data_IF_767582534635
#
_entry.id   IF_767582534635
#
_cell.length_a   1.000
_cell.length_b   1.000
_cell.length_c   1.000
_cell.angle_alpha   90.00
_cell.angle_beta   90.00
_cell.angle_gamma   90.00
#
_symmetry.space_group_name_H-M   'P 1'
#
loop_
_entity.id
_entity.type
_entity.pdbx_description
1 polymer ?
#
# COMPACT_ATOMS: atom_id res chain seq x y z
N UNK A 1 -18.58 16.94 19.73
CA UNK A 1 -16.72 17.16 20.29
C UNK A 1 -16.24 16.84 18.58
N UNK A 2 -15.52 17.75 18.44
CA UNK A 2 -15.10 17.40 17.41
C UNK A 2 -14.05 16.62 17.36
N UNK A 3 -13.88 15.91 15.71
CA UNK A 3 -13.07 14.73 16.16
C UNK A 3 -12.19 15.01 15.31
N UNK A 4 -10.40 14.56 15.89
CA UNK A 4 -9.16 14.80 15.43
C UNK A 4 -8.76 13.76 14.30
N UNK A 5 -8.43 14.29 13.27
CA UNK A 5 -7.08 13.34 12.25
C UNK A 5 -5.86 13.68 12.09
N UNK A 6 -5.59 12.90 12.67
CA UNK A 6 -3.94 12.79 11.55
C UNK A 6 -3.76 12.39 10.46
N UNK A 7 -2.84 12.95 9.37
CA UNK A 7 -2.67 12.87 8.13
C UNK A 7 -0.68 12.82 7.76
N UNK A 8 -0.51 11.37 7.87
CA UNK A 8 0.91 11.66 7.57
C UNK A 8 1.32 11.31 6.02
N UNK A 9 1.98 11.60 5.26
CA UNK A 9 2.42 11.52 4.00
C UNK A 9 4.08 11.71 3.80
N UNK A 10 4.59 11.16 2.79
CA UNK A 10 6.03 10.89 2.24
C UNK A 10 6.27 11.95 1.31
N UNK A 11 6.52 12.50 1.11
CA UNK A 11 7.17 13.61 -0.49
C UNK A 11 8.44 13.61 -0.67
N UNK A 12 9.03 13.20 -2.13
CA UNK A 12 9.98 13.86 -2.79
C UNK A 12 9.95 13.93 -4.36
N UNK A 13 10.38 14.85 -4.77
CA UNK A 13 10.27 15.53 -6.44
C UNK A 13 8.69 15.20 -6.98
N UNK A 14 8.14 15.72 -6.40
CA UNK A 14 6.41 15.45 -6.48
C UNK A 14 5.42 17.06 -7.10
N UNK A 15 6.60 17.77 -7.41
CA UNK A 15 5.99 19.39 -8.56
C UNK A 15 5.22 18.77 -9.29
N UNK A 16 4.93 17.80 -9.84
CA UNK A 16 4.54 17.17 -11.02
C UNK A 16 3.25 17.16 -11.04
N UNK A 17 2.85 16.64 -9.51
CA UNK A 17 1.60 16.19 -9.06
C UNK A 17 0.84 16.87 -7.84
N UNK A 18 1.92 17.45 -7.18
CA UNK A 18 1.48 17.44 -5.50
C UNK A 18 0.21 18.85 -5.38
N UNK A 19 0.43 19.38 -6.53
CA UNK A 19 -1.08 20.51 -6.51
C UNK A 19 -2.29 19.44 -6.51
N UNK A 20 -2.64 18.81 -7.38
CA UNK A 20 -3.35 17.88 -7.39
C UNK A 20 -3.77 17.05 -5.64
N UNK A 21 -2.99 16.32 -5.39
CA UNK A 21 -3.17 15.92 -4.35
C UNK A 21 -3.06 16.54 -2.98
N UNK A 22 -2.69 18.05 -2.84
CA UNK A 22 -2.89 18.72 -1.74
C UNK A 22 -4.45 18.96 -1.72
N UNK A 23 -4.90 19.52 -3.25
CA UNK A 23 -6.36 20.01 -3.45
C UNK A 23 -7.08 18.52 -2.86
N UNK A 24 -7.32 17.24 -3.12
CA UNK A 24 -7.17 16.00 -2.56
C UNK A 24 -7.35 16.26 -1.32
N UNK A 25 -7.25 16.60 -0.47
CA UNK A 25 -6.23 16.52 0.84
C UNK A 25 -7.64 18.03 1.23
N UNK A 26 -7.33 18.93 0.45
CA UNK A 26 -8.73 20.18 1.04
C UNK A 26 -9.97 19.29 1.02
N UNK A 27 -10.32 18.95 -0.41
CA UNK A 27 -11.61 18.42 -0.12
C UNK A 27 -12.22 17.35 0.59
N UNK A 28 -11.14 16.98 1.16
CA UNK A 28 -11.50 15.76 2.51
C UNK A 28 -11.86 16.66 3.64
N UNK A 29 -11.24 18.05 3.87
CA UNK A 29 -11.67 18.72 5.05
C UNK A 29 -12.79 19.34 4.50
N UNK A 30 -13.24 20.03 3.37
CA UNK A 30 -14.51 20.38 2.79
C UNK A 30 -16.02 19.68 3.17
N UNK A 31 -15.61 18.22 2.76
CA UNK A 31 -16.27 17.20 2.39
C UNK A 31 -16.89 16.41 4.25
N UNK A 32 -16.03 16.27 4.88
CA UNK A 32 -16.15 16.12 6.74
C UNK A 32 -16.25 17.38 6.97
N UNK A 33 -15.92 18.55 6.66
CA UNK A 33 -16.92 19.73 7.20
C UNK A 33 -16.44 20.42 8.83
N UNK A 34 -16.82 21.01 9.75
CA UNK A 34 -16.11 21.69 10.94
C UNK A 34 -16.63 20.58 12.27
N UNK A 35 -17.23 19.01 11.60
CA UNK A 35 -17.03 18.03 12.47
C UNK A 35 -15.61 17.33 13.23
N UNK A 36 -14.89 17.77 12.12
CA UNK A 36 -13.55 17.59 11.63
C UNK A 36 -12.44 18.20 11.56
N UNK A 37 -11.10 18.21 12.82
CA UNK A 37 -10.28 19.21 12.59
C UNK A 37 -9.02 18.33 12.12
N UNK A 38 -7.86 18.56 11.50
CA UNK A 38 -6.74 17.64 10.54
C UNK A 38 -5.58 18.18 11.14
N UNK A 39 -4.79 17.44 11.18
CA UNK A 39 -3.51 18.00 11.39
C UNK A 39 -2.12 17.09 10.78
N UNK A 40 -1.24 17.73 10.03
CA UNK A 40 -0.59 17.30 9.01
C UNK A 40 0.77 16.92 9.38
N UNK A 41 1.37 15.64 9.36
CA UNK A 41 2.77 15.07 9.71
C UNK A 41 3.52 15.18 8.12
N UNK A 42 4.14 16.04 7.25
CA UNK A 42 4.81 15.53 5.91
C UNK A 42 6.02 15.20 6.35
N UNK A 43 6.38 14.63 5.70
CA UNK A 43 8.12 13.95 5.74
C UNK A 43 8.79 14.26 4.06
N UNK A 44 9.11 14.74 3.98
CA UNK A 44 10.32 15.07 2.73
C UNK A 44 11.80 14.88 2.69
N UNK A 45 12.47 14.28 1.74
CA UNK A 45 13.84 14.04 1.86
C UNK A 45 14.29 14.02 0.08
N UNK A 46 15.37 14.94 -0.23
CA UNK A 46 16.27 15.40 -1.27
C UNK A 46 15.20 14.81 -2.55
N UNK A 47 14.37 16.14 -2.39
CA UNK A 47 13.85 16.77 -3.44
C UNK A 47 15.04 17.53 -4.26
N UNK A 48 15.03 18.13 -5.50
CA UNK A 48 15.69 18.53 -6.01
C UNK A 48 14.25 19.77 -6.67
N UNK A 49 13.31 19.36 -7.20
CA UNK A 49 12.26 20.26 -7.66
C UNK A 49 11.35 21.44 -6.16
N UNK A 50 10.36 21.81 -6.68
CA UNK A 50 10.04 22.74 -5.67
C UNK A 50 9.28 22.52 -4.47
N UNK A 51 9.45 20.95 -4.95
CA UNK A 51 8.07 19.80 -3.71
C UNK A 51 8.73 20.76 -2.10
N UNK A 52 9.34 20.97 -1.30
CA UNK A 52 9.57 21.51 -0.03
C UNK A 52 8.45 22.82 0.16
N UNK A 53 8.98 23.64 -0.58
CA UNK A 53 8.60 25.47 -1.02
C UNK A 53 6.98 24.89 -0.76
N UNK A 54 6.23 24.45 -1.75
CA UNK A 54 5.02 24.01 -1.78
C UNK A 54 4.26 23.24 -0.92
N UNK A 55 5.12 22.48 -0.26
CA UNK A 55 4.47 21.81 0.94
C UNK A 55 4.30 23.01 1.67
N UNK A 56 5.78 24.04 1.99
CA UNK A 56 5.48 24.97 3.34
C UNK A 56 4.76 25.61 3.03
N UNK A 57 4.25 26.11 2.21
CA UNK A 57 3.14 27.35 1.49
C UNK A 57 1.91 26.66 1.83
N UNK A 58 1.92 25.54 1.61
CA UNK A 58 0.47 24.69 1.78
C UNK A 58 -0.23 24.75 3.30
N UNK A 59 1.05 24.49 3.98
CA UNK A 59 0.76 24.36 5.28
C UNK A 59 0.52 25.34 6.59
N UNK A 60 1.01 26.69 5.81
CA UNK A 60 0.94 28.23 6.34
C UNK A 60 -0.30 28.14 6.81
N UNK A 61 -1.50 28.03 6.30
CA UNK A 61 -2.90 28.26 6.91
C UNK A 61 -3.78 26.79 7.65
N UNK A 62 -2.65 25.99 8.05
CA UNK A 62 -3.13 24.46 8.41
C UNK A 62 -2.50 24.28 9.33
N UNK A 63 -2.96 23.26 10.36
CA UNK A 63 -2.32 22.80 11.51
C UNK A 63 -1.70 21.60 10.78
N UNK A 64 0.12 21.27 11.06
CA UNK A 64 0.97 20.77 10.62
C UNK A 64 1.90 20.98 10.92
N UNK A 65 2.88 20.23 10.17
CA UNK A 65 4.35 20.28 10.41
C UNK A 65 5.05 19.62 9.17
N UNK A 66 5.94 20.17 8.64
CA UNK A 66 6.38 19.10 7.91
C UNK A 66 8.21 19.41 8.27
N UNK A 67 8.92 18.31 8.22
CA UNK A 67 9.90 17.37 8.18
C UNK A 67 10.61 17.50 6.91
N UNK A 68 12.11 17.65 7.06
CA UNK A 68 12.92 18.28 5.55
C UNK A 68 13.65 17.80 5.57
N UNK A 69 14.90 16.70 4.90
CA UNK A 69 15.72 16.17 5.62
C UNK A 69 16.40 15.96 4.06
N UNK A 70 18.17 16.76 4.25
CA UNK A 70 18.72 16.29 3.15
C UNK A 70 19.63 15.38 3.62
N UNK A 71 19.53 13.96 2.90
CA UNK A 71 20.47 12.72 3.35
C UNK A 71 21.02 11.85 2.25
N UNK A 72 20.99 12.91 1.11
CA UNK A 72 21.93 12.22 -0.05
C UNK A 72 21.46 10.85 -0.39
N UNK A 73 20.61 10.52 0.12
CA UNK A 73 19.55 9.01 -0.34
C UNK A 73 19.33 9.20 -1.91
N UNK A 74 19.76 7.76 -2.46
CA UNK A 74 19.04 7.13 -3.91
C UNK A 74 17.77 7.55 -4.10
N UNK A 75 17.15 7.98 -5.43
CA UNK A 75 15.62 7.79 -5.46
C UNK A 75 15.03 6.29 -5.61
N UNK A 76 14.68 5.99 -4.15
CA UNK A 76 13.95 4.62 -4.56
C UNK A 76 13.14 4.03 -5.45
N UNK A 77 13.56 2.87 -6.49
CA UNK A 77 13.08 2.31 -7.27
C UNK A 77 12.11 1.30 -6.72
N UNK A 78 10.65 1.06 -7.11
CA UNK A 78 9.40 0.40 -7.11
C UNK A 78 10.04 -1.25 -6.45
N UNK A 79 11.26 -1.29 -5.98
CA UNK A 79 11.65 -2.43 -6.07
C UNK A 79 11.75 -3.59 -4.35
N UNK A 80 11.70 -4.46 -3.99
CA UNK A 80 11.40 -4.77 -3.11
C UNK A 80 13.36 -4.87 -2.48
N UNK A 81 13.98 -4.12 -2.45
CA UNK A 81 15.11 -4.18 -1.28
C UNK A 81 15.11 -3.70 0.19
N UNK A 82 15.95 -4.32 0.75
CA UNK A 82 16.07 -4.26 2.23
C UNK A 82 15.94 -3.16 2.58
N UNK A 83 17.12 -2.36 1.81
CA UNK A 83 17.41 -0.97 2.27
C UNK A 83 16.02 0.54 1.88
N UNK A 84 15.63 -0.24 0.51
CA UNK A 84 14.44 0.73 0.55
C UNK A 84 13.29 0.54 1.35
N UNK A 85 13.20 -0.89 2.03
CA UNK A 85 11.98 -1.06 2.90
C UNK A 85 12.22 -0.61 4.54
N UNK A 86 13.42 -0.44 4.64
CA UNK A 86 14.23 -0.01 5.98
C UNK A 86 13.90 1.54 5.93
N UNK A 87 14.30 2.22 4.67
CA UNK A 87 14.42 3.92 4.83
C UNK A 87 12.89 4.28 4.62
N UNK A 88 11.96 3.52 3.93
CA UNK A 88 10.70 3.85 4.29
C UNK A 88 9.90 3.52 5.44
N UNK A 89 9.93 2.81 5.96
CA UNK A 89 10.09 2.47 7.64
C UNK A 89 10.32 3.66 8.35
N UNK A 90 11.62 4.00 8.02
CA UNK A 90 12.66 5.32 8.94
C UNK A 90 11.59 6.52 8.54
N UNK A 91 11.25 6.85 7.18
CA UNK A 91 10.53 8.12 6.99
C UNK A 91 9.33 8.17 7.48
N UNK A 92 8.23 7.09 7.24
CA UNK A 92 6.98 7.10 7.96
C UNK A 92 6.71 6.94 9.75
N UNK A 93 8.15 6.60 10.26
CA UNK A 93 8.71 6.32 11.75
C UNK A 93 9.08 8.26 11.99
N UNK A 94 9.46 8.87 11.08
CA UNK A 94 9.63 10.11 11.94
C UNK A 94 8.47 10.99 11.38
N UNK A 95 6.93 11.01 10.68
CA UNK A 95 5.96 11.20 10.80
C UNK A 95 5.39 11.02 11.87
N UNK A 96 5.32 9.28 12.20
CA UNK A 96 5.02 9.19 13.51
C UNK A 96 5.09 9.80 14.53
N UNK A 97 6.42 9.51 14.46
CA UNK A 97 6.85 10.61 15.81
C UNK A 97 6.55 11.87 16.13
N UNK A 98 6.12 12.99 15.28
CA UNK A 98 5.94 14.13 15.34
C UNK A 98 4.31 14.33 15.92
N UNK A 99 3.78 13.62 15.54
CA UNK A 99 2.10 13.36 16.13
C UNK A 99 2.02 12.57 17.61
N UNK A 100 3.02 11.40 17.99
CA UNK A 100 2.56 10.74 19.03
C UNK A 100 2.15 11.31 20.43
N UNK A 101 2.07 12.27 20.57
CA UNK A 101 2.33 12.94 21.63
C UNK A 101 0.92 13.57 22.15
N UNK A 102 0.12 14.04 20.63
CA UNK A 102 -1.09 14.23 20.97
C UNK A 102 -2.03 13.08 20.14
N UNK A 103 -3.57 13.06 20.81
CA UNK A 103 -4.92 12.31 20.94
C UNK A 103 -5.10 12.62 19.59
N UNK A 104 -5.43 11.53 18.60
CA UNK A 104 -5.82 11.90 17.43
C UNK A 104 -7.31 10.96 17.70
N UNK A 105 -8.41 10.75 16.82
CA UNK A 105 -9.36 9.58 16.87
C UNK A 105 -9.54 8.93 15.59
N UNK A 106 -8.36 9.69 14.65
CA UNK A 106 -8.11 8.65 13.35
C UNK A 106 -6.40 9.30 12.79
N UNK A 107 -5.83 8.01 12.59
CA UNK A 107 -4.41 7.99 11.20
C UNK A 107 -4.52 8.24 9.90
N UNK A 108 -4.62 8.63 9.29
CA UNK A 108 -4.88 8.63 7.56
C UNK A 108 -2.92 8.75 7.54
N UNK A 109 -2.91 7.27 6.45
CA UNK A 109 -1.15 7.14 6.02
C UNK A 109 -1.72 6.90 4.37
N UNK A 110 -0.81 8.27 3.91
CA UNK A 110 -1.07 8.46 2.66
C UNK A 110 0.24 8.62 2.05
N UNK A 111 0.38 7.61 0.68
CA UNK A 111 1.63 7.65 -0.22
C UNK A 111 1.01 9.44 -1.29
N UNK A 112 1.43 9.78 -1.35
CA UNK A 112 1.44 11.34 -2.42
C UNK A 112 1.30 11.23 -3.50
N UNK A 113 1.22 10.17 -4.68
CA UNK A 113 1.55 9.50 -5.60
C UNK A 113 -0.24 9.18 -5.73
N UNK A 114 -1.35 9.06 -4.63
CA UNK A 114 -2.58 8.40 -4.96
C UNK A 114 -3.05 9.17 -5.32
N UNK A 115 -4.67 8.94 -5.88
CA UNK A 115 -5.64 10.00 -6.18
C UNK A 115 -6.78 9.21 -6.09
N UNK A 116 -8.05 9.91 -5.68
CA UNK A 116 -8.97 9.36 -4.74
C UNK A 116 -10.29 10.42 -4.51
N UNK A 117 -11.28 10.15 -4.65
CA UNK A 117 -12.64 10.91 -4.51
C UNK A 117 -12.82 11.48 -3.35
N UNK A 118 -13.21 12.57 -3.16
CA UNK A 118 -13.33 13.26 -1.83
C UNK A 118 -14.76 12.62 -0.82
N UNK A 119 -14.69 11.44 -0.98
CA UNK A 119 -15.74 11.32 -0.48
C UNK A 119 -14.98 9.50 0.33
N UNK A 120 -13.87 9.97 -0.30
CA UNK A 120 -12.80 8.27 0.27
C UNK A 120 -12.96 8.60 2.21
N UNK A 121 -12.23 9.56 2.36
CA UNK A 121 -11.95 9.31 4.10
C UNK A 121 -13.28 9.27 4.68
N UNK A 122 -14.52 9.80 4.76
CA UNK A 122 -16.01 9.41 5.44
C UNK A 122 -16.18 8.28 4.88
N UNK A 123 -16.25 7.48 3.71
CA UNK A 123 -16.31 6.32 3.71
C UNK A 123 -15.42 5.37 4.79
N UNK A 124 -14.21 5.74 4.66
CA UNK A 124 -13.41 4.83 5.53
C UNK A 124 -13.31 4.83 7.29
N UNK A 125 -13.98 5.93 7.34
CA UNK A 125 -14.08 6.29 8.89
C UNK A 125 -15.59 5.91 9.18
N UNK A 126 -16.65 5.82 8.08
CA UNK A 126 -17.84 5.27 8.53
C UNK A 126 -17.64 4.18 8.44
N UNK A 127 -16.46 3.40 7.94
CA UNK A 127 -16.40 1.52 8.06
C UNK A 127 -15.51 1.09 9.75
N UNK A 128 -14.70 1.96 9.52
CA UNK A 128 -14.26 1.66 11.08
C UNK A 128 -15.14 2.13 11.92
N UNK A 129 -16.12 3.04 12.28
CA UNK A 129 -16.25 3.31 13.42
C UNK A 129 -17.73 2.46 13.33
N UNK A 130 -18.38 1.53 12.34
CA UNK A 130 -19.14 0.77 12.54
C UNK A 130 -18.91 -0.61 12.80
N UNK A 131 -17.34 -0.67 12.81
CA UNK A 131 -17.16 -2.12 13.26
C UNK A 131 -15.69 -2.16 14.22
N UNK A 132 -16.22 -2.02 15.50
CA UNK A 132 -15.24 -1.99 16.94
C UNK A 132 -13.88 -2.88 16.69
N UNK A 133 -13.80 -3.87 15.90
CA UNK A 133 -13.05 -5.00 15.67
C UNK A 133 -11.63 -4.67 14.52
N UNK A 134 -12.74 -3.78 13.99
CA UNK A 134 -11.28 -3.02 12.60
C UNK A 134 -10.31 -2.19 13.25
N UNK A 135 -9.09 -2.26 13.35
CA UNK A 135 -7.47 -1.41 13.65
C UNK A 135 -7.19 -0.85 12.37
N UNK A 136 -7.72 -0.81 11.28
CA UNK A 136 -6.83 -0.46 10.01
C UNK A 136 -8.00 -0.86 8.64
N UNK A 137 -8.89 0.39 8.15
CA UNK A 137 -9.08 -0.09 6.28
C UNK A 137 -7.74 0.43 5.67
N UNK A 138 -8.03 -0.31 4.14
CA UNK A 138 -7.55 0.04 3.64
C UNK A 138 -8.01 0.14 1.91
N UNK A 139 -7.06 1.19 1.21
CA UNK A 139 -7.99 1.40 -0.47
C UNK A 139 -7.73 0.22 -1.15
N UNK A 140 -8.15 0.16 -2.16
CA UNK A 140 -8.53 -0.55 -3.19
C UNK A 140 -8.19 0.40 -4.47
N UNK A 141 -6.47 0.52 -4.24
CA UNK A 141 -6.35 1.64 -5.27
C UNK A 141 -5.30 0.50 -6.67
N UNK A 142 -6.11 1.07 -7.60
CA UNK A 142 -5.78 0.64 -8.79
C UNK A 142 -4.67 1.31 -10.15
N UNK A 143 -3.60 0.48 -10.44
CA UNK A 143 -3.05 1.50 -11.65
C UNK A 143 -3.47 0.54 -12.75
N UNK A 144 -3.12 1.22 -13.89
CA UNK A 144 -2.99 0.76 -15.05
C UNK A 144 -2.07 0.04 -15.49
N UNK A 145 -2.22 -1.32 -16.48
CA UNK A 145 -1.31 -2.19 -16.82
C UNK A 145 -1.39 -2.17 -18.36
N UNK A 146 -0.23 -2.39 -18.80
CA UNK A 146 -0.15 -2.62 -20.36
C UNK A 146 1.00 -3.61 -19.97
N UNK A 147 -0.15 -4.70 -21.79
CA UNK A 147 1.36 -5.67 -22.07
C UNK A 147 1.87 -5.19 -22.85
N UNK A 148 3.15 -6.51 -23.32
CA UNK A 148 4.49 -5.31 -23.54
C UNK A 148 4.04 -4.92 -25.53
N UNK A 149 3.13 -5.08 -25.52
CA UNK A 149 2.76 -4.60 -27.03
C UNK A 149 1.91 -3.50 -26.75
N UNK A 150 1.58 -3.12 -25.95
CA UNK A 150 0.53 -2.14 -25.66
C UNK A 150 -0.86 -2.40 -26.58
N UNK A 151 -1.20 -3.90 -26.60
CA UNK A 151 -2.99 -4.59 -27.25
C UNK A 151 -3.73 -4.48 -26.34
N UNK A 152 -3.52 -4.50 -24.80
CA UNK A 152 -4.07 -4.52 -23.61
C UNK A 152 -4.36 -3.38 -22.93
N UNK A 153 -5.29 -2.68 -22.40
CA UNK A 153 -4.71 -1.99 -21.04
C UNK A 153 -6.28 -2.33 -19.85
N UNK A 154 -5.45 -2.90 -19.03
CA UNK A 154 -6.50 -3.31 -17.82
C UNK A 154 -5.69 -2.56 -16.48
N UNK A 155 -6.38 -2.27 -15.41
CA UNK A 155 -6.40 -2.52 -14.51
C UNK A 155 -5.97 -3.29 -13.30
N UNK A 156 -5.29 -3.17 -12.55
CA UNK A 156 -4.79 -4.26 -11.38
C UNK A 156 -4.64 -3.48 -9.75
N UNK A 157 -4.79 -4.15 -9.20
CA UNK A 157 -4.22 -4.07 -7.59
C UNK A 157 -2.79 -3.69 -7.77
N UNK A 158 -2.70 -2.26 -7.06
CA UNK A 158 -1.63 -1.67 -6.61
C UNK A 158 -0.64 -2.42 -5.84
N UNK A 159 -0.83 -2.21 -4.32
CA UNK A 159 0.13 -2.82 -3.96
C UNK A 159 0.11 -3.76 -3.16
N UNK A 160 0.24 -4.94 -4.52
CA UNK A 160 0.20 -6.37 -3.75
C UNK A 160 1.57 -7.28 -3.55
N UNK A 161 2.74 -6.09 -2.89
CA UNK A 161 3.47 -6.39 -2.34
C UNK A 161 3.11 -6.36 -1.20
N UNK A 162 2.48 -5.36 -0.22
CA UNK A 162 2.43 -5.01 1.04
C UNK A 162 1.15 -6.07 1.80
N UNK A 163 -0.05 -6.54 0.25
CA UNK A 163 -1.05 -7.55 0.81
C UNK A 163 -0.48 -8.74 0.80
N UNK A 164 -1.17 -9.54 2.27
CA UNK A 164 -1.26 -10.88 2.15
C UNK A 164 -2.27 -11.11 3.16
N UNK A 165 -3.03 -12.00 2.95
CA UNK A 165 -4.19 -12.42 3.31
C UNK A 165 -3.37 -13.37 4.62
N UNK A 166 -4.65 -14.13 5.45
CA UNK A 166 -4.24 -14.57 6.46
C UNK A 166 -3.78 -15.87 6.71
N UNK A 167 -4.13 -16.75 5.42
CA UNK A 167 -2.94 -17.76 5.57
C UNK A 167 -1.64 -17.38 4.78
N UNK A 168 -1.43 -16.02 5.15
CA UNK A 168 0.24 -15.79 4.38
C UNK A 168 0.57 -15.68 2.95
N UNK A 169 -0.76 -15.96 2.56
CA UNK A 169 -0.46 -15.64 0.73
C UNK A 169 0.09 -14.16 0.56
N UNK A 170 1.07 -13.94 -0.36
CA UNK A 170 0.96 -12.62 -0.96
C UNK A 170 -0.23 -12.34 -2.01
N UNK A 171 -0.12 -11.06 -2.18
CA UNK A 171 -1.03 -10.59 -3.43
C UNK A 171 -0.57 -10.85 -4.86
N UNK A 172 -1.48 -10.65 -5.28
CA UNK A 172 -1.17 -11.36 -7.02
C UNK A 172 -1.05 -10.17 -7.86
N UNK A 173 0.32 -10.00 -8.49
CA UNK A 173 0.96 -8.93 -9.23
C UNK A 173 0.14 -8.79 -10.41
N UNK A 174 -0.23 -7.77 -11.23
CA UNK A 174 -1.19 -7.51 -12.24
C UNK A 174 -2.35 -8.20 -12.67
N UNK A 175 -3.72 -8.16 -11.35
CA UNK A 175 -4.52 -8.59 -11.19
C UNK A 175 -5.41 -7.72 -10.98
N UNK A 176 -6.59 -7.34 -11.15
CA UNK A 176 -7.26 -6.46 -10.52
C UNK A 176 -8.20 -7.36 -9.45
N UNK A 177 -8.32 -8.39 -9.28
CA UNK A 177 -8.48 -8.96 -8.04
C UNK A 177 -6.87 -9.95 -7.49
N UNK A 178 -6.55 -9.42 -6.33
CA UNK A 178 -5.40 -9.41 -5.55
C UNK A 178 -5.10 -10.93 -5.10
N UNK A 179 -5.92 -11.49 -4.29
CA UNK A 179 -6.39 -12.70 -3.76
C UNK A 179 -6.24 -13.63 -4.31
N UNK A 180 -4.90 -15.00 -3.68
CA UNK A 180 -4.91 -16.03 -4.00
C UNK A 180 -5.87 -17.23 -3.24
N UNK A 181 -6.12 -16.84 -2.24
CA UNK A 181 -7.59 -17.73 -1.66
C UNK A 181 -8.84 -17.13 -2.68
N UNK A 182 -9.37 -18.73 -2.78
CA UNK A 182 -11.15 -18.49 -3.83
C UNK A 182 -12.31 -18.23 -2.36
N UNK A 183 -12.13 -18.09 -1.32
CA UNK A 183 -13.05 -17.30 -0.32
C UNK A 183 -12.87 -16.16 -0.49
N UNK A 184 -11.16 -15.19 -0.57
CA UNK A 184 -11.29 -13.72 -0.65
C UNK A 184 -11.91 -13.44 -1.79
N UNK A 185 -11.11 -13.77 -2.94
CA UNK A 185 -11.60 -13.72 -4.61
C UNK A 185 -13.34 -13.52 -4.44
N UNK A 186 -13.81 -14.48 -3.62
CA UNK A 186 -15.38 -14.39 -3.82
C UNK A 186 -15.83 -13.18 -3.11
N UNK A 187 -15.30 -12.75 -1.98
CA UNK A 187 -15.34 -11.48 -1.20
C UNK A 187 -15.04 -10.16 -1.97
N UNK A 188 -14.04 -10.38 -2.44
CA UNK A 188 -13.74 -9.48 -3.56
C UNK A 188 -14.69 -9.17 -4.43
N UNK A 189 -15.17 -9.98 -5.43
CA UNK A 189 -16.21 -10.14 -6.68
C UNK A 189 -17.15 -10.24 -6.03
N UNK A 190 -17.63 -10.00 -4.81
CA UNK A 190 -19.07 -9.50 -4.53
C UNK A 190 -18.96 -7.94 -4.14
N UNK A 191 -18.10 -7.47 -3.78
CA UNK A 191 -17.20 -6.56 -2.71
C UNK A 191 -17.89 -6.07 -1.33
N UNK A 192 -17.53 -7.22 -0.84
CA UNK A 192 -17.46 -7.62 0.79
C UNK A 192 -16.05 -7.16 1.53
N UNK A 193 -15.84 -6.84 2.45
CA UNK A 193 -14.63 -6.77 3.05
C UNK A 193 -13.89 -7.72 3.75
N UNK A 194 -12.77 -7.73 3.34
CA UNK A 194 -11.92 -8.83 3.95
C UNK A 194 -11.14 -8.66 4.60
N UNK A 195 -10.56 -9.39 5.63
CA UNK A 195 -9.88 -9.07 6.78
C UNK A 195 -8.28 -10.07 6.10
N UNK A 196 -7.28 -9.50 6.17
CA UNK A 196 -6.22 -10.21 5.78
C UNK A 196 -5.09 -9.70 6.95
N UNK A 197 -3.89 -10.03 6.71
CA UNK A 197 -2.91 -10.18 7.56
C UNK A 197 -1.94 -8.87 7.66
N UNK A 198 -1.44 -8.57 6.21
CA UNK A 198 -1.36 -6.52 5.85
C UNK A 198 -1.71 -6.29 4.80
N UNK A 199 -2.07 -5.44 4.69
CA UNK A 199 -2.13 -4.42 3.44
C UNK A 199 -1.96 -2.68 3.96
N UNK A 200 -1.55 -2.07 2.73
CA UNK A 200 -1.70 -0.72 2.83
C UNK A 200 -2.29 0.40 1.70
N UNK A 201 -2.53 -0.57 0.29
CA UNK A 201 -2.70 0.04 -0.89
C UNK A 201 -2.79 1.60 -1.02
N UNK A 202 -1.38 2.10 -0.87
CA UNK A 202 -1.09 3.54 -0.91
C UNK A 202 -1.90 4.59 0.22
N UNK A 203 -3.42 4.19 0.62
CA UNK A 203 -4.41 5.05 1.76
C UNK A 203 -4.81 3.87 2.58
N UNK A 204 -3.99 4.04 3.76
CA UNK A 204 -5.01 3.25 5.03
C UNK A 204 -5.56 4.51 6.23
N UNK A 205 -6.88 4.31 6.79
CA UNK A 205 -7.05 4.59 8.05
C UNK A 205 -7.03 3.49 9.14
N UNK A 206 -6.21 4.03 10.38
CA UNK A 206 -5.56 3.97 11.36
C UNK A 206 -6.37 4.20 12.61
N UNK A 207 -7.31 3.58 13.84
CA UNK A 207 -7.73 4.14 15.00
C UNK A 207 -6.67 4.68 15.61
N UNK A 208 -7.21 5.94 15.91
CA UNK A 208 -6.55 7.16 16.73
C UNK A 208 -5.77 6.18 17.88
N UNK A 209 -6.72 5.61 18.93
CA UNK A 209 -6.44 4.78 20.05
C UNK A 209 -5.20 3.72 19.69
N UNK A 210 -5.37 3.49 19.14
CA UNK A 210 -4.20 2.68 18.75
C UNK A 210 -2.67 2.98 19.02
N UNK A 211 -2.43 4.52 18.32
CA UNK A 211 -1.23 5.28 18.04
C UNK A 211 -0.65 5.44 19.81
N UNK A 212 -1.47 5.15 20.94
CA UNK A 212 -0.64 5.04 21.59
C UNK A 212 0.03 4.03 22.09
N UNK A 213 0.21 3.14 21.77
CA UNK A 213 0.71 1.76 21.44
C UNK A 213 2.82 2.22 21.02
N UNK A 214 3.65 2.03 21.90
CA UNK A 214 4.76 2.52 21.40
C UNK A 214 5.36 1.67 20.43
N UNK A 215 4.77 0.80 20.46
CA UNK A 215 5.67 -0.56 19.54
C UNK A 215 4.82 -0.47 17.73
N UNK A 216 4.05 0.26 18.10
CA UNK A 216 3.00 0.23 16.81
C UNK A 216 4.19 1.69 15.84
N UNK A 217 5.06 0.76 15.05
CA UNK A 217 5.80 1.50 13.78
C UNK A 217 6.31 0.51 13.15
N UNK A 218 6.44 1.19 12.01
CA UNK A 218 7.19 0.36 10.77
C UNK A 218 8.72 -0.06 11.03
N UNK A 219 9.15 -1.14 10.38
CA UNK A 219 10.19 -1.75 10.31
C UNK A 219 10.03 -2.68 8.85
N UNK A 220 11.38 -2.58 8.52
CA UNK A 220 11.32 -2.79 6.81
C UNK A 220 11.94 -4.40 7.28
N UNK A 221 12.10 -4.67 8.27
CA UNK A 221 13.27 -6.17 8.81
C UNK A 221 12.63 -7.44 7.94
N UNK A 222 10.84 -7.39 7.80
CA UNK A 222 10.06 -8.50 7.46
C UNK A 222 9.86 -8.36 5.90
N UNK A 223 10.71 -7.71 5.04
CA UNK A 223 10.61 -7.67 3.64
C UNK A 223 9.23 -6.36 3.02
N UNK A 224 8.29 -6.60 3.67
CA UNK A 224 7.85 -5.02 3.20
C UNK A 224 7.78 -4.12 5.07
N UNK A 225 7.65 -2.91 4.56
CA UNK A 225 7.52 -2.01 6.04
C UNK A 225 6.33 -2.06 6.92
N UNK A 226 5.30 -2.14 5.76
CA UNK A 226 3.75 -2.48 6.56
C UNK A 226 3.67 -3.46 7.25
N UNK A 227 4.21 -5.03 7.00
CA UNK A 227 4.06 -6.07 7.27
C UNK A 227 4.19 -6.12 8.96
N UNK A 228 5.30 -5.44 9.40
CA UNK A 228 5.74 -5.51 10.92
C UNK A 228 4.05 -4.39 11.12
N UNK A 229 3.96 -3.01 10.92
CA UNK A 229 2.71 -2.35 11.45
C UNK A 229 1.98 -2.99 11.57
N UNK A 230 1.05 -3.81 10.34
CA UNK A 230 -0.26 -4.42 10.24
C UNK A 230 0.08 -5.70 11.39
N UNK A 231 1.08 -6.22 11.46
CA UNK A 231 1.38 -7.45 13.08
C UNK A 231 0.92 -7.09 13.59
N UNK A 232 1.97 -5.74 14.58
CA UNK A 232 1.58 -4.77 15.61
C UNK A 232 -0.17 -4.45 15.82
N UNK A 233 -0.76 -4.07 14.75
CA UNK A 233 -2.05 -4.25 14.87
C UNK A 233 -3.02 -5.21 15.16
N UNK A 234 -2.91 -6.33 14.62
CA UNK A 234 -3.41 -7.81 14.65
C UNK A 234 -3.13 -8.11 16.11
N UNK A 235 -1.81 -8.04 16.71
CA UNK A 235 -1.26 -8.52 17.94
C UNK A 235 -1.98 -7.57 18.76
N UNK A 236 -2.98 -6.63 19.11
CA UNK A 236 -3.89 -5.93 19.47
C UNK A 236 -5.41 -6.10 19.69
N UNK A 237 -5.12 -7.53 18.79
CA UNK A 237 -6.86 -8.17 18.41
C UNK A 237 -7.70 -7.49 17.83
N UNK A 238 -6.86 -6.35 16.91
CA UNK A 238 -7.76 -5.88 16.30
C UNK A 238 -7.64 -6.51 14.29
N UNK A 239 -8.54 -6.67 13.54
CA UNK A 239 -8.42 -6.08 12.46
C UNK A 239 -7.82 -5.80 11.16
N UNK A 240 -7.98 -6.07 9.88
CA UNK A 240 -6.71 -5.33 8.56
C UNK A 240 -7.94 -5.42 8.05
N UNK A 241 -8.77 -4.68 7.12
CA UNK A 241 -9.60 -4.70 6.05
C UNK A 241 -9.24 -4.07 5.04
N UNK A 242 -8.57 -4.70 3.83
CA UNK A 242 -9.27 -4.36 2.60
C UNK A 242 -11.30 -4.25 2.07
N UNK A 243 -11.18 -2.98 1.43
CA UNK A 243 -12.77 -3.32 0.95
C UNK A 243 -13.10 -2.53 -0.49
N UNK A 244 -13.05 -3.70 -1.62
CA UNK A 244 -13.25 -3.56 -3.21
C UNK A 244 -13.59 -1.96 -3.09
N UNK A 245 -14.85 -1.46 -1.99
CA UNK A 245 -15.36 -0.37 -3.00
C UNK A 245 -14.70 1.19 -2.87
N UNK A 246 -13.27 0.89 -1.76
CA UNK A 246 -12.65 1.97 -1.00
C UNK A 246 -11.80 2.27 -2.43
N UNK A 247 -12.32 3.06 -3.52
CA UNK A 247 -11.29 2.75 -4.77
C UNK A 247 -10.48 4.02 -4.88
N UNK A 248 -9.18 4.21 -4.84
CA UNK A 248 -8.38 5.11 -5.11
C UNK A 248 -7.49 4.36 -6.51
N UNK A 249 -6.68 5.41 -7.19
CA UNK A 249 -5.62 5.69 -8.68
C UNK A 249 -4.17 5.75 -8.32
N UNK A 250 -3.04 5.16 -9.29
CA UNK A 250 -1.92 6.03 -9.50
C UNK A 250 -2.11 6.25 -10.60
N UNK A 251 -1.69 8.12 -10.74
CA UNK A 251 -2.10 8.67 -12.18
C UNK A 251 -0.61 8.90 -13.04
N UNK A 252 0.37 9.00 -12.15
CA UNK A 252 2.01 9.65 -12.27
C UNK A 252 2.58 8.46 -13.01
N UNK A 253 1.77 7.54 -13.02
CA UNK A 253 2.71 6.22 -13.91
C UNK A 253 1.38 6.08 -14.82
N UNK A 254 2.02 6.15 -16.38
CA UNK A 254 1.24 5.93 -17.10
C UNK A 254 1.30 4.77 -17.19
N UNK A 255 1.47 3.42 -17.24
CA UNK A 255 1.16 2.55 -16.96
C UNK A 255 2.41 1.69 -16.65
N UNK A 256 2.35 0.55 -15.79
CA UNK A 256 3.02 -0.56 -15.70
C UNK A 256 3.10 -1.43 -16.56
N UNK A 257 4.39 -1.91 -16.93
CA UNK A 257 4.73 -3.22 -18.22
C UNK A 257 4.29 -4.73 -17.32
N UNK A 258 3.61 -5.25 -17.43
CA UNK A 258 3.37 -6.66 -16.62
C UNK A 258 4.92 -7.42 -17.16
N UNK A 259 5.21 -8.31 -16.24
CA UNK A 259 6.43 -8.87 -16.57
C UNK A 259 5.53 -10.31 -16.55
N UNK A 260 5.89 -10.46 -18.06
CA UNK A 260 5.36 -12.09 -18.42
C UNK A 260 5.59 -13.31 -17.44
N UNK A 261 6.61 -13.65 -16.74
CA UNK A 261 7.16 -14.26 -15.90
C UNK A 261 6.21 -14.55 -14.19
N UNK A 262 6.23 -13.07 -14.08
CA UNK A 262 5.19 -13.23 -12.48
C UNK A 262 3.27 -13.16 -12.81
N UNK A 263 3.56 -12.95 -14.17
CA UNK A 263 1.92 -13.16 -14.99
C UNK A 263 1.40 -14.66 -14.50
N UNK A 264 2.41 -15.40 -14.95
CA UNK A 264 2.63 -17.02 -15.43
C UNK A 264 2.53 -17.74 -13.92
N UNK A 265 3.35 -16.91 -13.20
CA UNK A 265 3.67 -17.68 -11.78
C UNK A 265 2.37 -17.51 -11.08
N UNK A 266 2.05 -16.19 -11.33
CA UNK A 266 0.50 -16.14 -10.33
C UNK A 266 -0.81 -16.26 -10.74
N UNK A 267 -0.45 -17.22 -12.32
CA UNK A 267 -1.23 -18.00 -12.77
C UNK A 267 -1.07 -19.45 -11.88
N UNK A 268 -0.15 -19.74 -12.19
CA UNK A 268 0.06 -21.64 -11.53
C UNK A 268 -0.33 -21.20 -10.16
N UNK A 269 -0.07 -20.45 -9.19
CA UNK A 269 -0.38 -20.12 -8.05
C UNK A 269 -2.17 -20.20 -7.83
N UNK A 270 -2.75 -19.26 -8.43
CA UNK A 270 -4.39 -19.53 -9.03
C UNK A 270 -4.43 -20.81 -9.32
N UNK A 271 -3.80 -21.88 -10.07
CA UNK A 271 -4.60 -23.60 -10.71
C UNK A 271 -3.97 -23.90 -9.63
N UNK A 272 -2.97 -23.96 -8.54
CA UNK A 272 -2.83 -24.73 -7.52
C UNK A 272 -3.29 -24.66 -6.29
N UNK A 273 -3.98 -23.21 -6.02
CA UNK A 273 -4.79 -22.51 -5.01
C UNK A 273 -6.28 -23.78 -5.53
N UNK A 274 -6.19 -23.80 -6.12
CA UNK A 274 -8.25 -24.00 -6.94
C UNK A 274 -7.91 -25.85 -7.16
N UNK A 275 -7.32 -26.53 -6.89
CA UNK A 275 -7.31 -28.16 -6.42
C UNK A 275 -7.60 -28.30 -5.16
N UNK A 276 -8.74 -28.25 -5.46
CA UNK A 276 -9.53 -28.83 -3.59
C UNK A 276 -9.55 -30.28 -3.17
N UNK A 277 -9.72 -30.91 -3.88
CA UNK A 277 -9.42 -32.42 -3.76
C UNK A 277 -8.64 -33.32 -3.63
N UNK A 278 -8.10 -33.77 -2.75
CA UNK A 278 -7.14 -35.19 -2.65
C UNK A 278 -7.49 -36.05 -3.57
N UNK A 279 -7.79 -36.21 -4.72
CA UNK A 279 -8.40 -37.17 -5.70
C UNK A 279 -6.58 -37.56 -6.03
N UNK A 280 -6.38 -38.72 -6.71
CA UNK A 280 -4.52 -39.29 -7.29
C UNK A 280 -4.83 -38.18 -8.47
N UNK A 281 -5.50 -37.84 -9.47
CA UNK A 281 -5.52 -37.17 -10.44
C UNK A 281 -4.90 -35.81 -9.82
N UNK A 282 -5.66 -35.07 -8.77
CA UNK A 282 -5.43 -33.67 -8.49
C UNK A 282 -3.82 -33.35 -7.67
N UNK A 283 -3.82 -34.75 -7.08
CA UNK A 283 -2.17 -34.70 -6.32
C UNK A 283 -1.10 -34.84 -7.37
N UNK A 284 -1.29 -35.67 -8.38
CA UNK A 284 -0.43 -35.38 -9.51
C UNK A 284 -0.43 -34.20 -10.19
N UNK A 285 -1.53 -33.58 -10.69
CA UNK A 285 -1.82 -31.91 -11.04
C UNK A 285 -0.71 -30.77 -10.00
N UNK A 286 -0.99 -31.35 -8.79
CA UNK A 286 -0.34 -30.42 -7.92
C UNK A 286 0.83 -30.29 -8.17
N UNK A 287 1.90 -31.86 -7.97
CA UNK A 287 2.70 -32.14 -8.30
C UNK A 287 3.33 -31.58 -9.00
N UNK A 288 2.88 -31.56 -10.45
CA UNK A 288 3.15 -31.03 -11.66
C UNK A 288 3.39 -29.39 -11.61
N UNK A 289 2.68 -28.42 -11.04
CA UNK A 289 2.51 -27.50 -10.66
C UNK A 289 3.07 -26.95 -9.45
N UNK A 290 3.74 -27.72 -9.08
CA UNK A 290 4.89 -27.69 -7.77
C UNK A 290 6.20 -27.10 -8.79
N UNK A 291 6.33 -28.50 -9.37
CA UNK A 291 7.41 -28.34 -10.11
C UNK A 291 7.90 -27.21 -10.86
N UNK A 292 6.77 -27.00 -12.01
CA UNK A 292 6.59 -25.78 -13.07
C UNK A 292 6.81 -25.24 -11.81
N UNK A 293 6.51 -24.52 -10.90
CA UNK A 293 6.80 -23.20 -9.88
C UNK A 293 8.27 -23.14 -9.44
N UNK A 294 8.60 -24.48 -9.34
CA UNK A 294 10.30 -24.56 -9.08
C UNK A 294 11.32 -24.40 -9.62
N UNK A 295 11.18 -25.08 -10.93
CA UNK A 295 11.55 -23.87 -12.06
C UNK A 295 11.62 -22.66 -12.54
N UNK A 296 10.24 -22.81 -12.53
CA UNK A 296 9.89 -20.95 -13.31
C UNK A 296 10.51 -20.15 -11.85
N UNK A 297 11.00 -20.01 -10.64
CA UNK A 297 11.55 -19.58 -9.81
C UNK A 297 13.24 -19.39 -9.65
N UNK A 298 13.83 -21.14 -10.04
CA UNK A 298 14.72 -20.89 -10.80
C UNK A 298 15.49 -20.36 -11.86
N UNK A 299 14.74 -20.14 -12.84
CA UNK A 299 14.38 -19.11 -14.15
C UNK A 299 14.79 -17.89 -13.82
N UNK A 300 13.60 -17.50 -12.66
CA UNK A 300 14.15 -16.39 -12.58
C UNK A 300 14.70 -15.52 -11.61
N UNK A 301 15.44 -16.39 -10.91
CA UNK A 301 16.32 -15.53 -10.39
C UNK A 301 17.91 -16.21 -11.10
N UNK A 302 17.78 -16.46 -12.03
CA UNK A 302 19.17 -17.00 -13.26
C UNK A 302 18.88 -15.24 -14.07
N UNK A 303 17.53 -15.14 -14.53
CA UNK A 303 17.05 -13.58 -15.04
C UNK A 303 17.71 -12.81 -14.71
N UNK A 304 17.03 -12.72 -13.43
CA UNK A 304 17.65 -11.59 -12.25
C UNK A 304 19.07 -11.53 -12.06
N UNK A 305 19.90 -12.52 -12.17
CA UNK A 305 21.16 -12.67 -12.01
C UNK A 305 22.05 -12.22 -12.94
N UNK A 306 21.77 -12.64 -14.44
CA UNK A 306 22.31 -12.20 -15.24
C UNK A 306 21.84 -10.31 -15.76
N UNK A 307 20.98 -10.47 -15.05
CA UNK A 307 20.05 -8.43 -15.58
C UNK A 307 21.21 -7.99 -14.02
N UNK A 308 21.62 -8.41 -13.02
CA UNK A 308 22.63 -7.46 -12.45
C UNK A 308 23.71 -7.67 -12.95
N UNK A 309 24.53 -8.25 -13.58
CA UNK A 309 25.71 -8.62 -14.34
C UNK A 309 25.86 -7.75 -15.33
N UNK A 310 25.04 -7.72 -16.02
CA UNK A 310 24.93 -6.91 -17.48
C UNK A 310 24.80 -5.15 -16.86
N UNK A 311 24.34 -5.25 -16.29
CA UNK A 311 24.55 -3.76 -15.09
C UNK A 311 25.34 -3.23 -14.30
N UNK A 312 25.93 -4.35 -14.48
CA UNK A 312 27.66 -3.93 -13.60
C UNK A 312 29.06 -3.79 -14.30
N UNK A 313 28.23 -3.98 -16.20
CA UNK A 313 29.64 -4.38 -16.68
C UNK A 313 29.16 -2.72 -17.86
N UNK A 314 27.96 -1.94 -17.57
CA UNK A 314 27.87 -0.72 -18.13
C UNK A 314 27.48 0.44 -16.53
#
# INVERSE_FOLDING_TARGET
MTKTIAVISLWRDSQTYIDTSLKQLSNQEDELGSDYSFFYSFYENDSVDDTPEILREWLEDRQGILLSDKLNHPKWESVPSRKRTAAMAQYRNICLYAIRDKNYDYLFIIDSDIFYDKDLFKSMIHLIDNNQTYGMVTSNTQQNVSDKFDLSKTTSYYDSWALMDLQGNKGISFAYNPFVSTADRRKWDRSLPISVASAFGGISLVRGDLLREKNLIWNGDLGCEHWYFCKKIREMNYAIIVHPLLLAEVRHINSVRSDLFLLIFDKLRLIQNSLKKNTLNNRIKKTIIVFGLYIFNCLFFIKKSISRMIKSWI
#
